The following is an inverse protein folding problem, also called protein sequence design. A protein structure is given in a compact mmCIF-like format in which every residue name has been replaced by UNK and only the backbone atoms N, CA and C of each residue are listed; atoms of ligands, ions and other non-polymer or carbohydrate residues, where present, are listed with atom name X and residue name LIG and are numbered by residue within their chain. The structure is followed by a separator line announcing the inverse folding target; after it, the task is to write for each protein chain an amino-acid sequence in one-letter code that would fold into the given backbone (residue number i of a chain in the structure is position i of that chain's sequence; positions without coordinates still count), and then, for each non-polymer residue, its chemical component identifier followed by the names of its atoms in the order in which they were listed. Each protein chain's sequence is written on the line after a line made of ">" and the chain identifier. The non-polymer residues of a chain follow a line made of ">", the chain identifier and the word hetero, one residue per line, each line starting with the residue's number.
data_IF_557352361334
#
_entry.id   IF_557352361334
#
_cell.length_a   1.000
_cell.length_b   1.000
_cell.length_c   1.000
_cell.angle_alpha   90.00
_cell.angle_beta   90.00
_cell.angle_gamma   90.00
#
_symmetry.space_group_name_H-M   'P 1'
#
loop_
_entity.id
_entity.type
_entity.pdbx_description
1 polymer ?
#
# COMPACT_ATOMS: atom_id res chain seq x y z
N UNK A 1 34.72 20.15 0.53
CA UNK A 1 34.12 20.33 2.37
C UNK A 1 32.61 19.75 2.14
N UNK A 2 32.47 19.17 3.45
CA UNK A 2 31.09 18.70 3.21
C UNK A 2 30.66 19.22 4.41
N UNK A 3 29.66 19.69 4.37
CA UNK A 3 28.46 20.88 5.55
C UNK A 3 28.31 19.99 6.29
N UNK A 4 28.15 20.83 7.85
CA UNK A 4 27.78 20.06 8.75
C UNK A 4 26.45 19.16 8.54
N UNK A 5 26.25 17.54 8.80
CA UNK A 5 25.05 16.92 8.99
C UNK A 5 24.30 16.86 9.78
N UNK A 6 23.28 17.82 9.90
CA UNK A 6 22.63 18.21 10.95
C UNK A 6 21.40 16.46 10.84
N UNK A 7 21.69 15.46 11.66
CA UNK A 7 20.60 14.62 11.87
C UNK A 7 19.72 15.30 12.85
N UNK A 8 18.35 15.19 12.03
CA UNK A 8 17.00 15.65 12.93
C UNK A 8 17.39 15.12 13.86
N UNK A 9 17.22 14.64 15.42
CA UNK A 9 16.82 14.12 16.71
C UNK A 9 14.99 13.53 16.47
N UNK A 10 14.45 14.08 15.35
CA UNK A 10 13.41 13.40 15.41
C UNK A 10 12.93 13.22 13.89
N UNK A 11 12.47 11.81 13.70
CA UNK A 11 11.82 11.25 12.19
C UNK A 11 11.20 11.08 12.32
N UNK A 12 10.39 12.30 11.28
CA UNK A 12 8.85 12.72 10.75
C UNK A 12 8.32 12.08 9.68
N UNK A 13 8.01 11.17 9.94
CA UNK A 13 7.36 10.00 8.93
C UNK A 13 5.86 10.03 8.61
N UNK A 14 5.04 10.87 7.09
CA UNK A 14 4.35 10.63 6.76
C UNK A 14 3.50 10.23 5.83
N UNK A 15 2.84 9.58 5.80
CA UNK A 15 1.98 8.48 4.64
C UNK A 15 0.63 8.83 4.14
N UNK A 16 0.17 8.87 2.76
CA UNK A 16 -1.28 9.26 2.31
C UNK A 16 -1.47 7.87 1.87
N UNK A 17 -2.44 7.09 1.70
CA UNK A 17 -3.01 6.10 1.53
C UNK A 17 -4.54 6.16 0.88
N UNK A 18 -4.46 6.03 -0.59
CA UNK A 18 -5.75 5.63 -1.45
C UNK A 18 -6.30 4.24 -1.62
N UNK A 19 -7.26 4.09 -1.33
CA UNK A 19 -7.71 2.58 -1.28
C UNK A 19 -9.41 2.23 -1.95
N UNK A 20 -9.05 1.56 -2.94
CA UNK A 20 -10.29 1.50 -3.85
C UNK A 20 -10.48 -0.38 -3.69
N UNK A 21 -12.37 -0.48 -3.47
CA UNK A 21 -12.51 -1.79 -3.32
C UNK A 21 -14.07 -1.56 -4.28
N UNK A 22 -13.74 -3.00 -5.32
CA UNK A 22 -14.90 -3.46 -6.04
C UNK A 22 -15.29 -4.61 -5.82
N UNK A 23 -16.47 -5.03 -5.59
CA UNK A 23 -17.80 -6.10 -5.83
C UNK A 23 -18.14 -6.16 -7.34
N UNK A 24 -17.51 -7.22 -8.02
CA UNK A 24 -17.48 -7.33 -9.59
C UNK A 24 -18.78 -8.77 -9.33
N UNK A 25 -18.89 -9.62 -8.56
CA UNK A 25 -20.07 -10.30 -8.19
C UNK A 25 -20.20 -10.61 -7.05
N UNK A 26 -21.14 -11.44 -6.25
CA UNK A 26 -21.38 -12.24 -4.40
C UNK A 26 -20.39 -12.31 -4.54
N UNK A 27 -19.53 -13.13 -5.24
CA UNK A 27 -18.13 -14.06 -4.39
C UNK A 27 -16.96 -13.30 -5.09
N UNK A 28 -16.95 -12.37 -5.99
CA UNK A 28 -16.00 -11.55 -6.59
C UNK A 28 -15.34 -10.25 -6.10
N UNK A 29 -14.49 -10.14 -5.46
CA UNK A 29 -14.13 -9.06 -5.30
C UNK A 29 -12.39 -8.29 -5.45
N UNK A 30 -12.19 -7.28 -6.13
CA UNK A 30 -10.68 -6.63 -6.28
C UNK A 30 -10.43 -5.70 -5.50
N UNK A 31 -9.01 -5.38 -4.67
CA UNK A 31 -9.06 -4.38 -4.27
C UNK A 31 -7.72 -3.93 -5.01
N UNK A 32 -7.99 -2.27 -5.11
CA UNK A 32 -6.27 -1.68 -5.32
C UNK A 32 -5.83 -0.84 -4.31
N UNK A 33 -4.86 -0.69 -4.19
CA UNK A 33 -4.18 0.85 -3.25
C UNK A 33 -2.99 0.90 -3.63
N UNK A 34 -2.95 2.36 -3.16
CA UNK A 34 -1.73 3.50 -3.29
C UNK A 34 -1.50 3.61 -2.50
N UNK A 35 -0.43 3.94 -1.77
CA UNK A 35 0.19 4.65 -0.58
C UNK A 35 1.46 5.15 -0.96
N UNK A 36 1.51 6.73 -0.51
CA UNK A 36 2.99 8.16 -0.86
C UNK A 36 3.07 7.84 0.49
N UNK A 37 4.32 7.61 0.81
CA UNK A 37 5.14 7.61 1.91
C UNK A 37 6.19 8.88 1.65
N UNK A 38 6.79 9.39 2.44
CA UNK A 38 7.19 10.61 2.57
C UNK A 38 8.11 11.11 3.93
N UNK A 39 9.45 10.84 4.46
CA UNK A 39 9.63 11.63 6.04
C UNK A 39 10.61 13.20 5.43
N UNK A 40 10.65 13.54 6.91
CA UNK A 40 11.85 14.59 7.20
C UNK A 40 13.54 14.66 6.31
N UNK A 41 13.59 13.59 6.15
CA UNK A 41 15.17 13.16 5.73
C UNK A 41 14.81 12.46 4.17
N UNK A 42 14.18 13.31 3.67
CA UNK A 42 13.45 13.39 2.05
C UNK A 42 13.85 11.53 2.02
N UNK A 43 13.22 10.59 2.85
CA UNK A 43 12.68 9.63 2.18
C UNK A 43 11.83 9.36 1.39
N UNK A 44 11.22 8.80 0.54
CA UNK A 44 10.07 8.63 -0.61
C UNK A 44 9.62 7.68 -0.67
N UNK A 45 8.59 6.94 -0.41
CA UNK A 45 8.11 5.46 -1.25
C UNK A 45 6.78 5.34 -1.37
N UNK A 46 6.85 4.62 -2.94
CA UNK A 46 5.63 4.65 -3.66
C UNK A 46 5.13 3.02 -3.23
N UNK A 47 4.09 2.84 -2.77
CA UNK A 47 3.81 1.29 -2.67
C UNK A 47 2.26 0.68 -3.34
N UNK A 48 2.43 0.09 -3.71
CA UNK A 48 1.54 -0.27 -4.64
C UNK A 48 0.50 -1.89 -4.17
N UNK A 49 -0.78 -1.70 -3.87
CA UNK A 49 -1.24 -2.40 -3.33
C UNK A 49 -2.42 -3.29 -4.57
N UNK A 50 -2.42 -4.31 -4.85
CA UNK A 50 -3.60 -5.13 -5.47
C UNK A 50 -3.99 -6.50 -4.87
N UNK A 51 -5.59 -6.45 -4.73
CA UNK A 51 -5.76 -7.58 -4.08
C UNK A 51 -7.31 -8.47 -4.98
N UNK A 52 -7.42 -9.62 -4.98
CA UNK A 52 -8.61 -10.16 -5.60
C UNK A 52 -8.67 -11.64 -4.56
N UNK A 53 -10.07 -11.19 -4.17
CA UNK A 53 -10.68 -12.18 -3.72
C UNK A 53 -11.91 -13.22 -4.44
N UNK A 54 -12.20 -14.53 -4.41
CA UNK A 54 -13.02 -15.20 -4.88
C UNK A 54 -13.58 -16.44 -4.54
N UNK A 55 -14.73 -16.50 -4.34
CA UNK A 55 -15.73 -17.66 -3.54
C UNK A 55 -16.15 -18.56 -4.72
N UNK A 56 -14.97 -19.84 -4.63
CA UNK A 56 -15.23 -20.18 -6.01
C UNK A 56 -16.89 -21.51 -5.14
N UNK A 57 -17.61 -22.07 -6.08
CA UNK A 57 -18.61 -23.06 -5.96
C UNK A 57 -18.61 -24.14 -5.10
N UNK A 58 -17.29 -24.73 -5.07
CA UNK A 58 -16.98 -25.89 -3.86
C UNK A 58 -16.75 -25.26 -2.85
N UNK A 59 -16.77 -24.07 -2.54
CA UNK A 59 -17.15 -23.75 -0.86
C UNK A 59 -15.37 -22.98 -0.55
N UNK A 60 -14.37 -23.22 -1.69
CA UNK A 60 -13.32 -22.72 -1.57
C UNK A 60 -13.00 -20.96 -1.74
N UNK A 61 -12.78 -20.26 -0.62
CA UNK A 61 -12.29 -18.43 -0.96
C UNK A 61 -10.65 -18.99 -1.01
N UNK A 62 -10.53 -18.36 -2.38
CA UNK A 62 -9.34 -17.87 -3.22
C UNK A 62 -8.66 -16.24 -3.01
N UNK A 63 -8.17 -16.03 -2.10
CA UNK A 63 -7.27 -14.78 -1.92
C UNK A 63 -5.67 -14.64 -2.46
N UNK A 64 -5.85 -13.40 -3.72
CA UNK A 64 -4.43 -13.02 -4.10
C UNK A 64 -4.18 -11.91 -3.78
N UNK A 65 -3.00 -11.34 -3.31
CA UNK A 65 -2.53 -10.05 -2.68
C UNK A 65 -0.85 -10.22 -3.21
N UNK A 66 -0.63 -8.70 -4.14
CA UNK A 66 0.49 -8.14 -4.44
C UNK A 66 0.70 -6.90 -4.34
N UNK A 67 1.84 -6.78 -3.21
CA UNK A 67 2.65 -5.40 -2.87
C UNK A 67 4.11 -5.06 -3.63
N UNK A 68 4.15 -3.91 -3.78
CA UNK A 68 5.23 -3.66 -4.34
C UNK A 68 5.51 -2.28 -4.08
#
# INVERSE_FOLDING_TARGET
>A
FAGPETYPETRTSNAVSLRALKSWTPDASTLFGYRYFWDSWDVQAHTWEAGYSNQLHNGWLVDLYYRY
#
